data_IF_130396399037
#
_entry.id   IF_130396399037
#
_cell.length_a   1.000
_cell.length_b   1.000
_cell.length_c   1.000
_cell.angle_alpha   90.00
_cell.angle_beta   90.00
_cell.angle_gamma   90.00
#
_symmetry.space_group_name_H-M   'P 1'
#
loop_
_entity.id
_entity.type
_entity.pdbx_description
1 polymer ?
#
# COMPACT_ATOMS: atom_id res chain seq x y z
N UNK A 1 -17.45 -5.24 23.19
CA UNK A 1 -17.80 -4.11 22.13
C UNK A 1 -16.62 -5.08 21.00
N UNK A 2 -17.48 -5.36 19.89
CA UNK A 2 -16.07 -6.20 18.57
C UNK A 2 -16.18 -4.09 18.51
N UNK A 3 -14.40 -4.47 18.04
CA UNK A 3 -14.12 -3.27 17.41
C UNK A 3 -14.06 -3.44 16.26
N UNK A 4 -15.33 -3.10 15.17
CA UNK A 4 -15.67 -2.98 14.00
C UNK A 4 -14.14 -1.72 13.67
N UNK A 5 -13.31 -2.58 13.14
CA UNK A 5 -12.54 -1.69 12.21
C UNK A 5 -13.05 -1.59 11.01
N UNK A 6 -13.79 -0.72 11.11
CA UNK A 6 -14.46 -0.20 9.82
C UNK A 6 -12.44 0.33 8.72
N UNK A 7 -12.65 -0.78 7.38
CA UNK A 7 -11.59 -0.95 6.94
C UNK A 7 -11.74 0.59 6.12
N UNK A 8 -10.46 1.67 6.11
CA UNK A 8 -10.54 2.92 5.56
C UNK A 8 -11.21 2.93 4.21
N UNK A 9 -10.83 1.59 3.62
CA UNK A 9 -11.39 1.10 2.34
C UNK A 9 -13.32 1.14 1.96
N UNK A 10 -13.58 0.97 3.39
CA UNK A 10 -15.41 0.52 3.38
C UNK A 10 -15.65 2.64 2.23
N UNK A 11 -16.56 2.45 1.54
CA UNK A 11 -17.34 3.53 1.29
C UNK A 11 -18.87 3.62 2.15
N UNK A 12 -19.18 4.70 2.17
CA UNK A 12 -21.01 4.71 2.44
C UNK A 12 -21.55 5.62 1.29
N UNK A 13 -22.10 4.72 0.36
CA UNK A 13 -22.93 5.07 -1.06
C UNK A 13 -23.80 6.12 -0.35
N UNK A 14 -24.55 6.55 0.69
CA UNK A 14 -25.47 7.21 1.16
C UNK A 14 -25.27 8.70 1.43
N UNK A 15 -23.54 9.00 1.70
CA UNK A 15 -23.38 10.13 1.98
C UNK A 15 -21.74 10.64 1.74
N UNK A 16 -21.94 10.50 0.36
CA UNK A 16 -20.74 10.39 -0.97
C UNK A 16 -20.11 12.43 -0.39
N UNK A 17 -20.46 13.27 -0.48
CA UNK A 17 -20.31 13.95 0.11
C UNK A 17 -19.44 13.79 1.09
N UNK A 18 -19.97 13.61 2.26
CA UNK A 18 -19.35 13.85 3.14
C UNK A 18 -18.01 12.92 3.24
N UNK A 19 -18.20 11.91 2.46
CA UNK A 19 -16.92 10.98 2.58
C UNK A 19 -15.46 11.68 1.56
N UNK A 20 -16.21 12.32 0.53
CA UNK A 20 -15.03 13.04 -0.61
C UNK A 20 -14.39 14.32 0.09
N UNK A 21 -15.00 14.69 1.62
CA UNK A 21 -14.66 15.66 1.89
C UNK A 21 -13.23 15.22 3.46
N UNK A 22 -13.83 13.85 3.93
CA UNK A 22 -12.92 13.35 4.79
C UNK A 22 -11.66 12.94 4.21
N UNK A 23 -12.09 12.23 2.60
CA UNK A 23 -11.05 11.94 2.29
C UNK A 23 -9.49 12.50 1.84
N UNK A 24 -10.20 13.77 1.42
CA UNK A 24 -8.60 14.99 1.51
C UNK A 24 -7.75 15.31 2.72
N UNK A 25 -8.69 14.95 4.05
CA UNK A 25 -7.94 15.43 4.94
C UNK A 25 -7.41 14.19 5.81
N UNK A 26 -7.76 12.85 5.29
CA UNK A 26 -7.00 11.90 5.71
C UNK A 26 -5.92 11.67 4.46
N UNK A 27 -5.93 11.79 3.30
CA UNK A 27 -5.22 12.23 2.75
C UNK A 27 -3.59 12.90 2.81
N UNK A 28 -4.26 14.04 3.44
CA UNK A 28 -3.30 14.87 3.45
C UNK A 28 -2.43 14.43 5.17
N UNK A 29 -3.31 14.23 5.76
CA UNK A 29 -2.46 13.23 6.94
C UNK A 29 -1.41 12.05 6.80
N UNK A 30 -2.07 11.37 5.84
CA UNK A 30 -1.28 9.89 5.73
C UNK A 30 -0.17 10.30 4.68
N UNK A 31 -0.16 11.66 4.06
CA UNK A 31 1.11 12.20 2.83
C UNK A 31 1.61 12.99 4.13
N UNK A 32 1.74 13.17 5.30
CA UNK A 32 2.53 14.11 5.76
C UNK A 32 3.29 12.78 6.91
N UNK A 33 2.54 12.02 7.06
CA UNK A 33 3.10 10.77 7.56
C UNK A 33 4.28 9.92 7.01
N UNK A 34 3.78 10.22 5.92
CA UNK A 34 4.75 9.36 4.82
C UNK A 34 6.01 10.01 4.31
N UNK A 35 6.24 11.47 4.48
CA UNK A 35 7.19 12.37 4.05
C UNK A 35 8.20 12.11 5.31
N UNK A 36 7.45 12.57 6.78
CA UNK A 36 8.67 11.81 7.82
C UNK A 36 9.03 10.66 7.71
N UNK A 37 8.41 9.10 7.43
CA UNK A 37 8.78 8.32 6.89
C UNK A 37 9.85 8.13 5.85
N UNK A 38 9.59 9.10 5.11
CA UNK A 38 10.65 8.61 4.13
C UNK A 38 12.20 9.53 4.85
N UNK A 39 11.88 10.64 5.32
CA UNK A 39 13.22 11.23 6.37
C UNK A 39 13.61 10.42 6.83
N UNK A 40 13.23 9.70 8.08
CA UNK A 40 13.53 8.63 8.81
C UNK A 40 14.47 7.24 8.50
N UNK A 41 13.63 7.21 7.23
CA UNK A 41 14.34 6.18 6.44
C UNK A 41 15.84 6.38 5.47
N UNK A 42 15.75 7.51 5.10
CA UNK A 42 17.09 7.95 4.74
C UNK A 42 17.94 8.46 5.98
N UNK A 43 17.44 8.83 6.73
CA UNK A 43 18.63 9.05 7.92
C UNK A 43 19.09 7.70 8.41
N UNK A 44 18.47 6.73 8.95
CA UNK A 44 18.58 5.46 9.17
C UNK A 44 19.62 4.90 7.99
N UNK A 45 19.62 4.80 6.39
CA UNK A 45 20.34 4.66 5.52
C UNK A 45 21.71 5.50 5.94
N UNK A 46 21.39 6.85 6.07
CA UNK A 46 22.94 7.13 6.24
C UNK A 46 23.56 6.93 7.27
N UNK A 47 23.06 6.55 8.72
CA UNK A 47 23.62 6.07 10.14
C UNK A 47 24.21 4.70 9.36
N UNK A 48 23.44 3.73 8.58
CA UNK A 48 24.43 2.56 8.18
C UNK A 48 25.66 3.19 7.64
N UNK A 49 25.34 3.63 6.63
CA UNK A 49 27.08 4.23 5.85
C UNK A 49 28.27 4.73 7.12
N UNK A 50 27.74 5.59 7.79
CA UNK A 50 28.65 5.80 9.01
C UNK A 50 29.03 5.07 10.17
N UNK A 51 28.09 3.81 9.93
CA UNK A 51 28.95 2.59 10.89
C UNK A 51 29.47 1.70 9.96
N UNK A 52 29.52 1.33 8.87
CA UNK A 52 30.09 1.02 7.49
C UNK A 52 31.71 1.67 7.82
N UNK A 53 31.81 2.86 7.66
CA UNK A 53 32.96 3.28 7.80
C UNK A 53 33.47 3.48 9.16
N UNK A 54 32.87 3.22 10.27
CA UNK A 54 33.16 3.02 11.85
C UNK A 54 33.71 1.70 11.60
N UNK A 55 33.70 0.72 11.12
CA UNK A 55 33.79 -0.34 11.25
C UNK A 55 34.96 -0.73 10.58
N UNK A 56 35.14 -0.21 9.29
CA UNK A 56 36.54 -0.26 8.44
C UNK A 56 37.49 0.34 9.17
N UNK A 57 37.49 1.74 9.95
CA UNK A 57 38.27 2.08 10.91
C UNK A 57 38.69 1.29 12.05
N UNK A 58 38.00 0.91 12.35
CA UNK A 58 38.23 -0.28 13.66
C UNK A 58 38.94 -1.45 13.15
N UNK A 59 38.62 -2.38 11.93
CA UNK A 59 39.60 -3.06 11.03
C UNK A 59 40.67 -2.61 11.00
N UNK A 60 40.82 -1.78 10.15
CA UNK A 60 41.94 -0.99 9.80
C UNK A 60 43.13 -0.71 10.96
N UNK A 61 42.81 -0.23 12.30
CA UNK A 61 43.21 -0.21 13.44
C UNK A 61 43.78 -1.57 13.99
N UNK A 62 42.89 -2.52 14.00
CA UNK A 62 43.31 -3.86 14.59
C UNK A 62 44.59 -4.30 13.61
N UNK A 63 44.24 -4.43 12.31
CA UNK A 63 45.03 -4.98 10.90
C UNK A 63 46.62 -4.17 11.17
N UNK A 64 46.78 -3.08 11.66
CA UNK A 64 47.96 -2.02 11.58
C UNK A 64 48.72 -2.71 13.18
N UNK A 65 47.53 -2.63 13.92
CA UNK A 65 48.54 -3.42 15.74
C UNK A 65 48.94 -5.11 15.20
N UNK A 66 48.19 -5.43 14.86
CA UNK A 66 48.62 -6.95 14.59
C UNK A 66 50.05 -6.84 13.49
N UNK A 67 50.14 -6.32 12.75
CA UNK A 67 51.46 -6.06 11.94
C UNK A 67 52.48 -5.45 12.53
N UNK A 68 52.07 -4.75 13.47
CA UNK A 68 53.08 -3.89 14.26
C UNK A 68 53.91 -4.92 15.29
N UNK A 69 52.86 -5.56 15.76
CA UNK A 69 53.34 -6.63 17.19
C UNK A 69 52.72 -8.30 16.75
N UNK A 70 53.10 -8.72 16.14
CA UNK A 70 52.55 -9.98 15.70
C UNK A 70 52.67 -11.07 16.77
N UNK A 71 53.49 -10.73 17.70
CA UNK A 71 54.04 -11.98 18.74
C UNK A 71 52.50 -11.45 19.87
N UNK A 72 52.63 -10.14 20.24
CA UNK A 72 51.55 -9.77 21.31
C UNK A 72 49.91 -10.19 20.98
N UNK A 73 49.51 -11.16 19.17
CA UNK A 73 48.55 -11.71 19.28
C UNK A 73 48.44 -13.35 18.93
N UNK A 74 49.60 -13.70 19.77
CA UNK A 74 50.26 -15.00 19.50
C UNK A 74 50.56 -15.49 18.13
N UNK A 75 51.35 -14.45 17.33
CA UNK A 75 51.26 -14.91 15.92
C UNK A 75 52.99 -15.28 15.84
N UNK A 76 53.14 -16.76 15.75
CA UNK A 76 54.86 -16.90 15.17
C UNK A 76 55.03 -16.30 13.87
N UNK A 77 53.77 -16.71 13.11
CA UNK A 77 54.44 -16.50 11.39
C UNK A 77 53.12 -15.62 11.21
N UNK A 78 53.59 -13.71 11.02
CA UNK A 78 52.45 -12.78 9.97
C UNK A 78 52.01 -13.30 8.77
N UNK A 79 50.41 -13.79 8.96
CA UNK A 79 50.35 -14.52 7.49
C UNK A 79 48.68 -13.88 7.46
N UNK A 80 48.40 -13.89 6.18
CA UNK A 80 47.26 -12.92 5.82
C UNK A 80 45.88 -13.45 6.59
N UNK A 81 45.63 -14.66 6.39
CA UNK A 81 44.76 -15.85 6.88
C UNK A 81 44.60 -15.69 8.23
N UNK A 82 45.83 -15.70 8.96
CA UNK A 82 46.03 -15.30 10.40
C UNK A 82 45.54 -14.24 11.23
N UNK A 83 45.57 -12.49 10.59
CA UNK A 83 45.08 -11.48 10.74
C UNK A 83 44.08 -11.27 10.42
N UNK A 84 43.24 -12.15 9.51
CA UNK A 84 41.76 -11.54 9.85
C UNK A 84 41.09 -12.46 10.32
N UNK A 85 41.52 -13.40 11.10
CA UNK A 85 40.82 -14.19 12.00
C UNK A 85 40.91 -13.43 13.17
N UNK A 86 42.29 -13.22 13.64
CA UNK A 86 42.44 -11.85 14.92
C UNK A 86 41.34 -10.62 14.64
N UNK A 87 41.08 -9.72 13.88
CA UNK A 87 39.95 -9.00 13.27
C UNK A 87 38.85 -8.91 13.49
N UNK A 88 38.31 -10.50 12.93
CA UNK A 88 37.13 -10.86 13.70
C UNK A 88 36.84 -11.45 15.03
N UNK A 89 38.14 -11.51 15.55
CA UNK A 89 38.09 -11.59 16.96
C UNK A 89 38.00 -10.60 18.38
N UNK A 90 38.14 -9.69 17.52
CA UNK A 90 38.86 -8.30 18.23
C UNK A 90 37.36 -7.57 18.89
N UNK A 91 37.30 -7.73 19.96
CA UNK A 91 36.16 -6.67 21.10
C UNK A 91 35.97 -5.47 20.30
N UNK A 92 36.64 -4.32 19.52
CA UNK A 92 36.00 -3.57 18.96
C UNK A 92 35.57 -3.36 17.87
N UNK A 93 35.86 -4.47 17.12
CA UNK A 93 35.65 -4.29 15.84
C UNK A 93 33.85 -5.61 16.18
N UNK A 94 34.28 -6.37 17.13
CA UNK A 94 32.96 -6.91 17.21
C UNK A 94 31.61 -6.08 17.63
N UNK A 95 32.49 -4.97 18.50
CA UNK A 95 30.98 -4.06 18.68
C UNK A 95 30.98 -2.74 17.30
N UNK A 96 31.62 -2.30 16.69
CA UNK A 96 31.80 -1.99 15.77
C UNK A 96 30.55 -2.59 15.00
N UNK A 97 30.57 -3.86 14.67
CA UNK A 97 29.75 -5.04 13.73
C UNK A 97 28.91 -5.00 14.27
N UNK A 98 28.17 -5.22 15.53
CA UNK A 98 27.43 -4.91 16.01
C UNK A 98 26.04 -3.93 16.27
N UNK A 99 27.17 -2.66 15.98
CA UNK A 99 26.35 -1.66 15.74
C UNK A 99 26.19 -1.32 14.42
N UNK A 100 26.65 -2.17 13.79
CA UNK A 100 26.31 -1.61 12.30
C UNK A 100 25.16 -2.63 11.99
N UNK A 101 25.13 -4.12 12.38
CA UNK A 101 23.49 -4.90 12.70
C UNK A 101 22.64 -3.43 13.25
N UNK A 102 22.76 -3.59 14.33
CA UNK A 102 21.57 -2.85 14.72
C UNK A 102 20.85 -1.06 13.73
N UNK A 103 22.03 -0.57 13.10
CA UNK A 103 21.64 -0.02 12.57
C UNK A 103 20.83 -0.40 10.97
N UNK A 104 21.29 -1.20 10.68
CA UNK A 104 20.80 -2.44 9.43
C UNK A 104 19.43 -2.53 10.03
N UNK A 105 19.04 -2.88 11.22
CA UNK A 105 17.76 -3.34 11.35
C UNK A 105 16.84 -2.49 11.55
N UNK A 106 17.46 -1.07 11.82
CA UNK A 106 16.85 0.33 12.29
C UNK A 106 16.21 0.33 11.08
N UNK A 107 16.69 0.27 9.56
CA UNK A 107 16.30 0.51 8.53
C UNK A 107 15.51 -0.36 8.02
N UNK A 108 14.98 -1.46 8.33
CA UNK A 108 14.15 -2.55 8.39
C UNK A 108 13.27 -1.76 8.34
N UNK A 109 13.07 -1.61 9.79
CA UNK A 109 11.74 -1.21 11.04
C UNK A 109 10.96 0.01 9.99
N UNK A 110 12.15 1.12 9.48
CA UNK A 110 11.71 2.02 9.00
C UNK A 110 11.23 1.94 7.35
N UNK A 111 11.46 1.01 6.66
CA UNK A 111 10.99 0.56 5.35
C UNK A 111 9.77 -0.34 5.06
N UNK A 112 9.64 -0.60 6.18
CA UNK A 112 8.51 -1.47 6.41
C UNK A 112 7.43 -0.69 6.91
N UNK A 113 7.27 0.41 7.72
CA UNK A 113 6.80 1.67 8.20
C UNK A 113 6.33 2.61 7.00
N UNK A 114 7.04 3.09 5.83
CA UNK A 114 7.09 3.60 5.18
C UNK A 114 6.34 2.75 4.01
N UNK A 115 6.56 1.79 3.44
CA UNK A 115 6.07 0.91 2.53
C UNK A 115 4.19 0.67 3.03
N UNK A 116 4.24 0.77 4.51
CA UNK A 116 2.79 0.77 4.95
C UNK A 116 1.66 2.01 4.57
N UNK A 117 2.94 3.09 4.98
CA UNK A 117 2.10 4.59 4.11
C UNK A 117 2.06 4.70 3.40
N UNK A 118 2.54 4.21 2.36
CA UNK A 118 3.26 4.54 0.54
C UNK A 118 1.58 3.30 0.22
N UNK A 119 1.33 2.29 0.44
CA UNK A 119 0.49 1.49 0.38
C UNK A 119 -0.65 1.93 0.60
N UNK A 120 -0.61 2.46 1.98
CA UNK A 120 -1.93 3.82 2.67
C UNK A 120 -2.23 4.87 1.81
N UNK A 121 -1.42 5.69 1.49
CA UNK A 121 -1.99 6.48 0.34
C UNK A 121 -2.61 6.05 -0.91
N UNK A 122 -1.78 4.89 -1.85
CA UNK A 122 -2.00 4.57 -3.19
C UNK A 122 -3.50 3.95 -2.63
N UNK A 123 -3.67 3.53 -1.60
CA UNK A 123 -5.21 2.93 -1.58
C UNK A 123 -6.40 4.32 -0.96
N UNK A 124 -6.30 4.98 -0.64
CA UNK A 124 -6.99 6.46 -0.44
C UNK A 124 -6.73 7.26 -2.54
N UNK A 125 -6.41 6.91 -2.58
CA UNK A 125 -5.98 7.41 -4.33
C UNK A 125 -7.10 6.45 -5.01
N UNK A 126 -6.89 5.30 -4.90
CA UNK A 126 -8.06 4.23 -5.26
C UNK A 126 -9.21 4.20 -4.83
N UNK A 127 -9.28 4.90 -3.79
CA UNK A 127 -10.72 4.80 -3.16
C UNK A 127 -11.75 6.28 -3.64
N UNK A 128 -10.51 7.22 -3.89
CA UNK A 128 -11.07 8.51 -4.41
C UNK A 128 -11.50 8.38 -6.00
N UNK A 129 -10.62 7.48 -6.98
CA UNK A 129 -11.02 6.99 -8.34
C UNK A 129 -12.12 6.28 -7.83
N UNK A 130 -12.60 5.18 -6.82
CA UNK A 130 -14.08 4.95 -6.94
C UNK A 130 -15.10 5.30 -6.46
N UNK A 131 -15.05 6.68 -5.72
CA UNK A 131 -16.17 7.23 -5.14
C UNK A 131 -16.30 8.24 -6.62
N UNK A 132 -15.57 8.70 -7.06
CA UNK A 132 -16.12 9.68 -8.74
C UNK A 132 -16.49 8.78 -9.59
N UNK A 133 -16.36 7.52 -9.99
CA UNK A 133 -16.98 6.35 -10.45
C UNK A 133 -18.42 6.21 -9.77
N UNK A 134 -18.57 6.03 -8.58
CA UNK A 134 -20.03 5.99 -7.56
C UNK A 134 -20.89 7.15 -8.27
N UNK A 135 -20.30 8.27 -8.49
CA UNK A 135 -21.13 9.27 -8.72
C UNK A 135 -21.72 9.40 -10.03
N UNK A 136 -20.46 9.31 -10.95
CA UNK A 136 -20.70 8.81 -12.42
C UNK A 136 -22.05 8.16 -12.54
N UNK A 137 -21.65 6.86 -11.73
CA UNK A 137 -23.64 6.04 -12.14
C UNK A 137 -24.29 6.38 -11.43
N UNK A 138 -24.08 7.22 -10.31
CA UNK A 138 -25.65 7.61 -9.70
C UNK A 138 -26.24 8.83 -11.06
N UNK A 139 -24.95 10.02 -11.26
CA UNK A 139 -25.93 10.65 -12.43
C UNK A 139 -26.12 10.04 -13.61
N UNK A 140 -25.98 8.59 -13.44
CA UNK A 140 -26.49 8.02 -15.27
C UNK A 140 -27.86 7.68 -14.76
N UNK A 141 -28.49 7.63 -13.33
CA UNK A 141 -29.16 6.96 -13.12
C UNK A 141 -29.56 5.28 -13.21
N UNK A 142 -27.82 5.11 -12.43
CA UNK A 142 -27.65 3.69 -12.68
C UNK A 142 -28.53 2.92 -11.65
N UNK A 143 -28.90 3.47 -10.80
CA UNK A 143 -29.78 2.92 -9.28
C UNK A 143 -31.09 3.35 -9.34
N UNK A 144 -31.70 4.15 -10.04
CA UNK A 144 -32.69 4.42 -10.46
C UNK A 144 -33.45 3.34 -10.94
N UNK A 145 -34.74 2.84 -10.39
CA UNK A 145 -35.86 1.76 -11.19
C UNK A 145 -36.05 2.17 -12.90
N UNK A 146 -36.18 1.31 -13.70
CA UNK A 146 -37.08 2.36 -14.93
C UNK A 146 -38.56 2.41 -14.48
N UNK A 147 -38.32 4.54 -14.99
CA UNK A 147 -40.34 4.74 -15.06
C UNK A 147 -40.55 4.68 -16.22
N UNK A 148 -41.51 3.32 -16.44
CA UNK A 148 -42.45 3.79 -17.38
C UNK A 148 -42.68 5.39 -17.84
N UNK A 149 -42.96 5.92 -18.99
CA UNK A 149 -43.05 7.20 -18.88
C UNK A 149 -44.34 7.26 -19.00
N UNK A 150 -44.64 8.52 -17.97
CA UNK A 150 -46.61 8.61 -17.69
C UNK A 150 -47.29 8.62 -19.07
N UNK A 151 -48.24 7.42 -18.98
CA UNK A 151 -48.46 7.24 -20.28
C UNK A 151 -48.38 5.88 -21.00
N UNK A 152 -47.89 5.20 -20.96
CA UNK A 152 -47.20 4.07 -21.37
C UNK A 152 -48.19 2.76 -20.18
N UNK A 153 -48.95 3.23 -19.32
CA UNK A 153 -49.60 1.94 -18.54
C UNK A 153 -50.42 1.47 -19.74
N UNK A 154 -50.97 2.33 -20.43
CA UNK A 154 -52.15 2.31 -21.97
C UNK A 154 -51.10 1.03 -23.02
N UNK A 155 -50.16 1.22 -23.31
CA UNK A 155 -49.31 0.11 -24.14
C UNK A 155 -49.84 -1.06 -24.04
N UNK A 156 -49.35 -1.80 -22.37
CA UNK A 156 -49.85 -2.97 -22.40
C UNK A 156 -51.30 -3.38 -22.81
N UNK A 157 -52.34 -2.75 -22.28
CA UNK A 157 -53.22 -2.72 -22.68
C UNK A 157 -53.45 -3.07 -24.42
N UNK A 158 -53.32 -1.79 -24.67
CA UNK A 158 -53.37 -1.54 -26.58
C UNK A 158 -52.63 -2.69 -26.99
N UNK A 159 -51.44 -3.40 -26.47
CA UNK A 159 -50.42 -4.42 -27.19
C UNK A 159 -51.89 -5.88 -26.83
N UNK A 160 -52.38 -5.93 -25.83
CA UNK A 160 -53.32 -6.94 -25.69
C UNK A 160 -54.57 -7.08 -26.72
N UNK A 161 -55.01 -5.72 -26.60
CA UNK A 161 -56.20 -5.70 -27.45
C UNK A 161 -56.01 -5.63 -28.72
N UNK A 162 -55.00 -5.30 -29.76
CA UNK A 162 -54.21 -5.30 -30.85
C UNK A 162 -54.16 -6.89 -30.93
N UNK A 163 -53.58 -7.96 -30.20
CA UNK A 163 -53.89 -9.30 -30.19
C UNK A 163 -55.08 -10.06 -30.28
N UNK A 164 -55.99 -9.23 -29.21
CA UNK A 164 -57.22 -10.03 -29.47
C UNK A 164 -58.18 -9.71 -30.58
N UNK A 165 -58.27 -8.73 -31.56
CA UNK A 165 -58.87 -8.08 -32.27
C UNK A 165 -58.30 -8.93 -33.39
N UNK A 166 -56.83 -9.15 -33.89
CA UNK A 166 -56.02 -10.43 -34.53
C UNK A 166 -56.73 -11.33 -34.73
N UNK A 167 -56.63 -12.48 -33.29
CA UNK A 167 -57.40 -13.62 -33.31
C UNK A 167 -58.58 -13.54 -33.76
N UNK A 168 -59.58 -12.64 -33.26
CA UNK A 168 -60.69 -12.69 -33.93
C UNK A 168 -60.67 -12.60 -35.30
N UNK A 169 -60.48 -11.47 -35.78
CA UNK A 169 -60.37 -11.37 -37.55
C UNK A 169 -59.54 -12.72 -38.43
N UNK A 170 -58.96 -13.75 -37.27
CA UNK A 170 -58.02 -14.79 -38.28
C UNK A 170 -59.47 -16.13 -37.85
N UNK A 171 -60.24 -15.89 -37.24
CA UNK A 171 -61.10 -16.69 -37.09
C UNK A 171 -62.26 -16.64 -37.80
N UNK A 172 -62.76 -15.48 -38.08
CA UNK A 172 -63.83 -15.28 -39.09
C UNK A 172 -62.73 -15.19 -40.64
N UNK A 173 -61.80 -15.30 -40.76
CA UNK A 173 -61.68 -16.11 -41.86
C UNK A 173 -62.04 -17.62 -42.18
N UNK A 174 -61.25 -18.38 -41.20
CA UNK A 174 -61.35 -19.63 -41.03
C UNK A 174 -62.69 -20.14 -41.02
N UNK A 175 -63.67 -19.22 -41.09
CA UNK A 175 -65.09 -19.79 -40.48
C UNK A 175 -65.82 -19.14 -42.12
N UNK A 176 -65.56 -18.57 -43.33
CA UNK A 176 -66.04 -18.61 -44.53
C UNK A 176 -64.80 -18.84 -45.70
N UNK A 177 -64.50 -20.24 -45.62
CA UNK A 177 -64.20 -21.22 -46.31
C UNK A 177 -64.87 -22.19 -45.79
#
# INVERSE_FOLDING_TARGET
MKDDQISISTIDKYKLDDELVIQADLYDEYAKKLGEARADLEDAKNEVKVREDDYDIECAKVDLQVRKNPKNFGLDKLTEPAIKCIILLDSNVTTARKALYDARREVVDCLRLHGALDAMVGALDYKKRSLEDLVKLRLANYYSEPRLPKGKEDIRSEIQDSKRKKMYDSKLKEKSD
#
